data_IF_229051859196
#
_entry.id   IF_229051859196
#
_cell.length_a   1.000
_cell.length_b   1.000
_cell.length_c   1.000
_cell.angle_alpha   90.00
_cell.angle_beta   90.00
_cell.angle_gamma   90.00
#
_symmetry.space_group_name_H-M   'P 1'
#
loop_
_entity.id
_entity.type
_entity.pdbx_description
1 polymer ?
#
# COMPACT_ATOMS: atom_id res chain seq x y z
N UNK A 1 38.54 17.26 -75.97
CA UNK A 1 39.08 16.56 -74.88
C UNK A 1 37.95 17.63 -73.71
N UNK A 2 37.15 16.07 -73.97
CA UNK A 2 36.10 16.66 -72.42
C UNK A 2 36.30 16.15 -71.20
N UNK A 3 36.53 16.47 -69.67
CA UNK A 3 36.65 15.35 -68.58
C UNK A 3 35.55 15.39 -68.07
N UNK A 4 34.49 14.29 -68.42
CA UNK A 4 33.26 14.14 -67.34
C UNK A 4 33.86 13.37 -65.66
N UNK A 5 33.35 14.50 -65.03
CA UNK A 5 33.63 14.43 -63.43
C UNK A 5 32.26 13.59 -62.68
N UNK A 6 32.48 12.47 -62.88
CA UNK A 6 31.16 11.36 -62.17
C UNK A 6 31.38 11.62 -60.29
N UNK A 7 30.67 12.56 -60.08
CA UNK A 7 30.55 12.53 -58.88
C UNK A 7 29.25 11.57 -58.24
N UNK A 8 29.57 10.71 -57.18
CA UNK A 8 29.13 9.15 -56.65
C UNK A 8 28.33 9.91 -55.34
N UNK A 9 27.52 10.13 -55.22
CA UNK A 9 26.63 10.89 -53.94
C UNK A 9 26.23 9.49 -53.21
N UNK A 10 27.09 8.97 -52.24
CA UNK A 10 26.71 8.21 -51.11
C UNK A 10 25.91 8.69 -50.28
N UNK A 11 24.32 8.39 -50.52
CA UNK A 11 23.42 8.46 -49.63
C UNK A 11 23.55 7.33 -47.88
N UNK A 12 24.06 7.98 -47.13
CA UNK A 12 23.99 7.14 -45.83
C UNK A 12 22.65 6.87 -45.26
N UNK A 13 21.82 6.06 -45.56
CA UNK A 13 20.86 6.13 -44.77
C UNK A 13 21.30 5.52 -43.02
N UNK A 14 20.95 7.01 -42.62
CA UNK A 14 21.18 6.61 -41.16
C UNK A 14 19.87 5.92 -40.51
N UNK A 15 19.73 4.88 -39.87
CA UNK A 15 18.68 4.48 -39.51
C UNK A 15 19.00 4.39 -37.54
N UNK A 16 17.96 5.33 -37.46
CA UNK A 16 17.92 5.09 -35.79
C UNK A 16 17.50 4.58 -35.69
N UNK A 17 17.86 3.55 -34.59
CA UNK A 17 17.43 2.78 -34.06
C UNK A 17 16.53 2.80 -32.85
N UNK A 18 15.20 3.39 -32.65
CA UNK A 18 15.09 3.68 -31.37
C UNK A 18 14.75 2.90 -30.12
N UNK A 19 16.16 2.99 -29.12
CA UNK A 19 16.15 2.53 -27.74
C UNK A 19 14.70 2.26 -27.25
N UNK A 20 13.98 1.80 -27.74
CA UNK A 20 12.61 1.61 -26.59
C UNK A 20 13.06 1.16 -24.91
N UNK A 21 12.98 2.36 -24.20
CA UNK A 21 13.00 2.16 -22.85
C UNK A 21 12.43 0.46 -22.43
N UNK A 22 13.41 0.00 -21.64
CA UNK A 22 12.64 -1.16 -21.04
C UNK A 22 10.99 -0.85 -20.08
N UNK A 23 9.47 -1.32 -20.49
CA UNK A 23 9.20 -0.79 -19.55
C UNK A 23 9.13 -1.52 -18.03
N UNK A 24 8.92 -0.86 -17.77
CA UNK A 24 8.54 -1.13 -16.47
C UNK A 24 7.89 -2.37 -16.19
N UNK A 25 8.58 -3.41 -15.23
CA UNK A 25 7.89 -4.92 -14.92
C UNK A 25 6.64 -4.85 -14.14
N UNK A 26 5.46 -5.30 -14.63
CA UNK A 26 4.23 -5.13 -14.19
C UNK A 26 4.57 -5.08 -12.34
N UNK A 27 3.92 -3.88 -11.45
CA UNK A 27 4.20 -4.11 -10.56
C UNK A 27 3.03 -4.84 -9.91
N UNK A 28 3.68 -5.40 -8.95
CA UNK A 28 2.51 -7.13 -7.99
C UNK A 28 1.38 -6.49 -7.88
N UNK A 29 0.30 -6.66 -7.83
CA UNK A 29 -1.12 -6.35 -7.97
C UNK A 29 -0.92 -6.25 -6.05
N UNK A 30 -1.66 -5.69 -5.73
CA UNK A 30 -2.27 -5.24 -3.86
C UNK A 30 -3.82 -4.76 -3.84
N UNK A 31 -4.82 -5.28 -3.23
CA UNK A 31 -6.07 -5.19 -2.82
C UNK A 31 -6.14 -4.74 -1.04
N UNK A 32 -6.66 -4.07 -0.99
CA UNK A 32 -6.62 -2.55 0.31
C UNK A 32 -8.06 -3.54 0.47
N UNK A 33 -8.21 -4.32 1.95
CA UNK A 33 -9.56 -4.95 2.06
C UNK A 33 -10.55 -3.89 2.93
N UNK A 34 -11.29 -3.66 2.24
CA UNK A 34 -12.17 -2.61 3.16
C UNK A 34 -13.25 -3.52 3.47
N UNK A 35 -13.63 -4.53 3.40
CA UNK A 35 -14.73 -5.31 4.16
C UNK A 35 -14.40 -7.04 3.45
N UNK A 36 -14.84 -7.58 4.53
CA UNK A 36 -15.22 -9.39 4.09
C UNK A 36 -16.73 -9.73 4.36
N UNK A 37 -16.99 -10.63 3.41
CA UNK A 37 -18.36 -11.36 4.07
C UNK A 37 -18.02 -12.72 3.98
N UNK A 38 -18.91 -13.82 4.37
CA UNK A 38 -19.09 -15.20 3.96
C UNK A 38 -20.61 -15.58 3.94
N UNK A 39 -20.65 -15.19 1.90
CA UNK A 39 -21.76 -15.79 1.47
C UNK A 39 -21.84 -17.09 0.96
N UNK A 40 -23.18 -17.97 1.66
CA UNK A 40 -23.27 -19.02 1.53
C UNK A 40 -23.39 -19.72 0.34
N UNK A 41 -22.36 -20.92 -0.12
CA UNK A 41 -22.90 -21.40 -1.57
C UNK A 41 -21.91 -20.67 -2.38
N UNK A 42 -20.67 -19.47 -1.77
CA UNK A 42 -19.60 -19.14 -2.44
C UNK A 42 -18.52 -18.65 -2.13
N UNK A 43 -18.83 -18.89 -0.94
CA UNK A 43 -17.72 -18.67 0.16
C UNK A 43 -17.30 -17.28 0.91
N UNK A 44 -16.13 -17.51 0.96
CA UNK A 44 -15.35 -15.88 2.03
C UNK A 44 -15.60 -14.62 0.21
N UNK A 45 -15.91 -13.42 0.49
CA UNK A 45 -15.84 -12.22 -0.36
C UNK A 45 -15.02 -11.30 0.11
N UNK A 46 -13.89 -10.61 -0.12
CA UNK A 46 -13.41 -9.76 -0.14
C UNK A 46 -13.45 -8.67 -0.55
N UNK A 47 -13.78 -7.16 0.02
CA UNK A 47 -14.08 -5.91 -1.46
C UNK A 47 -13.34 -5.22 -0.62
N UNK A 48 -13.17 -4.17 -1.83
CA UNK A 48 -11.76 -3.25 -1.54
C UNK A 48 -11.28 -3.08 -3.10
N UNK A 49 -10.87 -1.88 -3.20
CA UNK A 49 -9.97 -1.19 -3.71
C UNK A 49 -8.62 -1.69 -4.57
N UNK A 50 -8.66 -2.42 -6.01
CA UNK A 50 -7.01 -2.25 -6.53
C UNK A 50 -6.45 -1.13 -6.24
N UNK A 51 -5.27 -1.14 -5.49
CA UNK A 51 -4.06 0.04 -5.47
C UNK A 51 -2.68 -0.04 -6.43
N UNK A 52 -2.82 -1.39 -6.84
CA UNK A 52 -1.98 -1.30 -8.11
C UNK A 52 -2.00 -2.82 -8.70
N UNK A 53 -1.09 -2.82 -9.72
CA UNK A 53 -1.02 -4.31 -10.81
C UNK A 53 -2.67 -4.70 -11.60
N UNK A 54 -2.50 -5.90 -11.56
CA UNK A 54 -3.77 -6.65 -12.12
C UNK A 54 -3.81 -7.75 -11.09
N UNK A 55 -5.26 -7.90 -11.04
CA UNK A 55 -5.51 -9.38 -10.35
C UNK A 55 -6.54 -10.44 -11.68
N UNK A 56 -6.22 -11.43 -11.73
CA UNK A 56 -7.26 -12.49 -12.50
C UNK A 56 -7.84 -13.32 -11.88
N UNK A 57 -9.04 -13.74 -12.48
CA UNK A 57 -9.33 -15.29 -11.71
C UNK A 57 -8.70 -16.15 -11.84
N UNK A 58 -8.46 -16.87 -11.12
CA UNK A 58 -7.11 -17.93 -10.76
C UNK A 58 -5.81 -17.79 -10.19
N UNK A 59 -5.52 -16.33 -9.58
CA UNK A 59 -4.62 -16.06 -9.09
C UNK A 59 -4.92 -16.63 -7.99
N UNK A 60 -3.29 -17.00 -7.58
CA UNK A 60 -2.66 -17.41 -5.79
C UNK A 60 -2.86 -15.77 -5.40
N UNK A 61 -2.94 -16.16 -3.89
CA UNK A 61 -3.06 -14.48 -3.26
C UNK A 61 -2.62 -15.21 -1.78
N UNK A 62 -1.57 -14.27 -1.36
CA UNK A 62 -1.58 -14.24 -0.21
C UNK A 62 -2.40 -13.26 0.77
N UNK A 63 -3.03 -13.11 1.66
CA UNK A 63 -4.11 -12.76 2.98
C UNK A 63 -2.95 -12.21 4.06
N UNK A 64 -2.62 -11.08 3.77
CA UNK A 64 -1.64 -10.51 4.79
C UNK A 64 -2.47 -9.29 5.89
N UNK A 65 -2.29 -9.39 7.22
CA UNK A 65 -2.04 -8.59 8.10
C UNK A 65 -1.99 -8.87 9.45
N UNK A 66 -2.91 -9.04 10.23
CA UNK A 66 -2.77 -9.21 11.51
C UNK A 66 -2.89 -10.75 12.40
N UNK A 67 -3.17 -11.61 11.48
CA UNK A 67 -3.11 -13.16 11.45
C UNK A 67 -2.14 -13.36 10.51
N UNK A 68 -1.09 -14.87 10.83
CA UNK A 68 -0.86 -15.67 9.95
C UNK A 68 -0.94 -15.69 8.64
N UNK A 69 0.01 -15.38 7.63
CA UNK A 69 -0.28 -15.54 6.08
C UNK A 69 -0.85 -16.41 6.07
N UNK A 70 -2.05 -16.54 5.01
CA UNK A 70 -2.85 -17.27 4.63
C UNK A 70 -2.66 -17.30 3.04
N UNK A 71 -2.63 -18.50 2.48
CA UNK A 71 -2.71 -18.60 0.53
C UNK A 71 -4.15 -18.53 0.41
N UNK A 72 -4.92 -18.13 -0.69
CA UNK A 72 -6.05 -18.33 -1.38
C UNK A 72 -5.76 -18.39 -2.49
N UNK A 73 -7.19 -19.03 -3.24
CA UNK A 73 -7.06 -18.25 -5.06
C UNK A 73 -8.30 -17.50 -5.21
N UNK A 74 -8.16 -16.90 -6.21
CA UNK A 74 -8.93 -15.92 -6.63
C UNK A 74 -10.17 -16.68 -7.87
N UNK A 75 -11.25 -17.33 -6.90
CA UNK A 75 -12.20 -18.09 -7.65
C UNK A 75 -13.37 -17.15 -8.93
N UNK A 76 -13.39 -15.77 -8.51
CA UNK A 76 -13.89 -14.62 -9.46
C UNK A 76 -13.77 -13.57 -9.17
N UNK A 77 -14.44 -12.59 -9.32
CA UNK A 77 -14.12 -11.15 -9.38
C UNK A 77 -15.37 -10.61 -9.51
N UNK A 78 -15.80 -9.62 -8.65
CA UNK A 78 -17.51 -8.86 -9.20
C UNK A 78 -17.09 -7.59 -8.92
N UNK A 79 -17.17 -6.87 -10.11
CA UNK A 79 -17.39 -5.41 -10.51
C UNK A 79 -18.71 -4.66 -10.85
N UNK A 80 -19.23 -3.86 -9.75
CA UNK A 80 -20.36 -3.43 -10.44
C UNK A 80 -21.32 -4.40 -10.33
N UNK A 81 -21.34 -5.74 -9.72
CA UNK A 81 -22.46 -6.58 -9.82
C UNK A 81 -22.22 -7.35 -11.00
N UNK A 82 -21.27 -7.40 -11.83
CA UNK A 82 -21.07 -8.20 -13.30
C UNK A 82 -19.49 -8.88 -12.46
N UNK A 83 -19.60 -9.96 -13.01
CA UNK A 83 -18.77 -11.16 -13.26
C UNK A 83 -17.44 -10.35 -14.31
N UNK A 84 -15.85 -10.20 -13.82
CA UNK A 84 -15.05 -10.02 -14.43
C UNK A 84 -13.98 -10.66 -14.65
N UNK A 85 -13.21 -11.25 -15.34
CA UNK A 85 -12.06 -12.03 -15.57
C UNK A 85 -10.74 -11.25 -15.35
N UNK A 86 -10.35 -9.92 -14.87
CA UNK A 86 -9.45 -9.38 -14.40
C UNK A 86 -10.03 -7.65 -13.52
N UNK A 87 -9.14 -7.58 -12.71
CA UNK A 87 -9.51 -5.91 -12.52
C UNK A 87 -7.78 -5.47 -12.16
N UNK A 88 -7.93 -4.15 -12.67
CA UNK A 88 -6.74 -3.43 -12.36
C UNK A 88 -6.75 -2.11 -11.30
N UNK A 89 -5.54 -1.68 -11.24
CA UNK A 89 -5.55 -0.33 -10.69
C UNK A 89 -6.43 0.92 -10.38
N UNK A 90 -7.05 0.93 -9.12
CA UNK A 90 -8.25 2.03 -9.28
C UNK A 90 -9.31 1.53 -8.99
N UNK A 91 -9.91 -0.22 -9.74
CA UNK A 91 -10.91 -0.77 -9.69
C UNK A 91 -11.27 -1.33 -8.14
N UNK A 92 -13.14 -0.79 -7.70
CA UNK A 92 -13.26 -1.15 -6.55
C UNK A 92 -13.91 -2.53 -7.17
N UNK A 93 -13.73 -4.16 -6.71
CA UNK A 93 -14.42 -5.06 -6.39
C UNK A 93 -14.54 -5.69 -5.29
N UNK A 94 -15.23 -6.97 -5.34
CA UNK A 94 -15.48 -7.99 -4.58
C UNK A 94 -14.55 -9.05 -5.02
N UNK A 95 -14.18 -9.91 -4.45
CA UNK A 95 -13.07 -11.07 -4.86
C UNK A 95 -13.38 -12.13 -3.93
N UNK A 96 -13.93 -13.03 -4.42
CA UNK A 96 -14.38 -14.71 -4.22
C UNK A 96 -13.04 -15.48 -3.82
N UNK A 97 -12.69 -15.82 -2.94
CA UNK A 97 -11.53 -16.70 -2.18
C UNK A 97 -12.37 -18.22 -1.94
N UNK A 98 -11.46 -18.81 -2.70
CA UNK A 98 -11.17 -20.59 -2.18
C UNK A 98 -10.17 -20.43 -1.60
N UNK A 99 -10.11 -21.27 -0.60
CA UNK A 99 -9.13 -22.31 0.40
C UNK A 99 -9.44 -21.15 1.93
N UNK A 100 -9.91 -20.64 1.81
CA UNK A 100 -10.50 -19.90 2.97
C UNK A 100 -11.41 -20.01 3.58
N UNK A 101 -11.74 -19.62 5.03
CA UNK A 101 -12.66 -19.80 5.71
C UNK A 101 -13.40 -18.98 6.68
N UNK A 102 -14.72 -18.70 7.08
CA UNK A 102 -15.38 -17.55 7.84
C UNK A 102 -14.23 -17.24 8.89
N UNK A 103 -14.21 -15.73 8.51
CA UNK A 103 -12.74 -14.66 9.59
C UNK A 103 -11.57 -14.92 9.52
N UNK A 104 -11.00 -15.72 7.88
CA UNK A 104 -10.12 -15.36 7.86
C UNK A 104 -9.61 -14.68 7.17
N UNK A 105 -10.40 -13.63 6.53
CA UNK A 105 -10.09 -12.58 5.72
C UNK A 105 -10.97 -11.36 6.95
N UNK A 106 -10.17 -10.53 7.01
CA UNK A 106 -10.61 -8.96 7.86
C UNK A 106 -10.52 -8.08 7.18
N UNK A 107 -11.15 -6.80 7.28
CA UNK A 107 -11.25 -5.36 6.95
C UNK A 107 -9.70 -5.24 7.70
N UNK A 108 -8.84 -4.16 7.08
CA UNK A 108 -7.03 -4.13 6.94
C UNK A 108 -6.12 -4.63 6.74
N UNK A 109 -6.56 -6.03 5.82
CA UNK A 109 -5.52 -7.29 5.72
C UNK A 109 -5.50 -6.57 4.53
N UNK A 110 -4.65 -7.01 3.90
CA UNK A 110 -4.45 -6.95 2.17
C UNK A 110 -4.32 -8.32 1.46
N UNK A 111 -4.70 -8.05 -0.06
CA UNK A 111 -4.72 -9.27 -0.63
C UNK A 111 -3.14 -9.01 -1.47
N UNK A 112 -2.51 -9.82 -1.77
CA UNK A 112 -1.17 -9.75 -2.05
C UNK A 112 -0.76 -10.58 -3.43
N UNK A 113 0.20 -10.51 -4.30
CA UNK A 113 0.67 -11.21 -5.22
C UNK A 113 1.85 -12.17 -3.89
N UNK A 114 2.00 -13.37 -4.13
CA UNK A 114 2.57 -13.91 -2.87
C UNK A 114 4.42 -13.50 -2.93
N UNK A 115 4.76 -13.24 -1.42
CA UNK A 115 5.89 -12.83 -1.23
C UNK A 115 6.11 -11.39 -1.44
N UNK A 116 4.81 -10.40 -1.92
CA UNK A 116 5.18 -9.28 -2.08
C UNK A 116 5.04 -8.20 -1.19
N UNK A 117 4.06 -8.53 0.05
CA UNK A 117 4.17 -7.56 1.16
C UNK A 117 4.41 -8.37 2.36
N UNK A 118 4.65 -8.12 3.32
CA UNK A 118 4.74 -8.62 4.88
C UNK A 118 4.18 -7.32 5.75
N UNK A 119 3.72 -7.93 7.03
CA UNK A 119 3.20 -7.24 7.95
C UNK A 119 4.42 -6.84 9.10
N UNK A 120 4.19 -5.87 9.97
CA UNK A 120 5.21 -5.66 10.29
C UNK A 120 4.59 -4.97 11.86
N UNK A 121 5.37 -5.33 13.29
CA UNK A 121 5.02 -4.78 14.41
C UNK A 121 5.49 -3.54 14.93
N UNK A 122 7.22 -3.00 13.77
CA UNK A 122 7.76 -2.05 14.32
C UNK A 122 7.98 -1.61 12.79
N UNK A 123 7.87 0.12 12.67
CA UNK A 123 8.13 0.80 11.55
C UNK A 123 9.51 2.22 12.46
N UNK A 124 10.14 2.19 11.27
CA UNK A 124 10.24 4.09 11.21
C UNK A 124 9.74 4.96 10.24
N UNK A 125 9.39 5.90 10.87
CA UNK A 125 8.64 7.20 10.05
C UNK A 125 8.69 8.03 10.51
N UNK A 126 8.46 9.49 9.37
CA UNK A 126 8.31 10.59 10.07
C UNK A 126 7.05 10.99 10.23
N UNK A 127 6.76 11.76 11.39
CA UNK A 127 5.15 12.35 11.56
C UNK A 127 5.20 13.99 11.50
N UNK A 128 4.40 14.29 11.33
CA UNK A 128 3.47 15.70 11.58
C UNK A 128 2.27 16.21 12.35
N UNK A 129 2.93 16.90 13.24
CA UNK A 129 1.57 17.61 14.19
C UNK A 129 0.86 18.29 13.42
N UNK A 130 -0.38 18.12 13.76
CA UNK A 130 -1.21 19.49 13.50
C UNK A 130 -1.86 20.37 14.13
N UNK A 131 -1.28 21.88 14.01
CA UNK A 131 -1.62 22.78 15.26
C UNK A 131 -3.55 22.63 15.72
N UNK A 132 -3.79 23.24 16.94
CA UNK A 132 -5.17 23.77 17.39
C UNK A 132 -5.95 24.23 16.29
N UNK A 133 -5.53 25.13 15.49
CA UNK A 133 -6.28 25.78 14.58
C UNK A 133 -6.93 24.81 13.51
N UNK A 134 -6.00 23.46 13.50
CA UNK A 134 -6.20 22.66 12.33
C UNK A 134 -6.94 22.08 12.91
N UNK A 135 -7.91 21.88 13.98
CA UNK A 135 -8.42 20.92 14.73
C UNK A 135 -7.24 20.08 15.16
N UNK A 136 -6.12 20.04 15.25
CA UNK A 136 -5.26 19.13 15.77
C UNK A 136 -4.81 19.64 17.40
N UNK A 137 -3.79 19.50 17.91
CA UNK A 137 -3.77 18.81 19.48
C UNK A 137 -3.27 20.81 20.09
N UNK A 138 -3.87 20.97 21.47
CA UNK A 138 -2.90 21.94 21.72
C UNK A 138 -1.51 21.47 22.15
N UNK A 139 -1.50 20.10 22.49
CA UNK A 139 -0.42 20.05 23.68
C UNK A 139 0.44 18.74 22.68
N UNK A 140 2.15 19.34 23.38
CA UNK A 140 2.94 18.13 22.85
C UNK A 140 2.40 16.90 23.06
N UNK A 141 3.27 15.96 22.13
CA UNK A 141 3.21 14.44 22.53
C UNK A 141 4.53 14.11 23.24
N UNK A 142 4.34 12.97 24.20
CA UNK A 142 6.29 12.89 24.49
C UNK A 142 6.68 11.12 24.43
N UNK A 143 7.68 10.79 24.68
CA UNK A 143 7.83 9.65 24.21
C UNK A 143 7.01 8.16 24.91
N UNK A 144 6.72 7.27 24.37
CA UNK A 144 5.30 6.43 24.52
C UNK A 144 4.35 6.90 24.54
N UNK A 145 4.33 8.10 23.81
CA UNK A 145 2.97 8.28 22.94
C UNK A 145 2.17 7.06 22.38
N UNK A 146 0.60 6.94 23.15
CA UNK A 146 0.12 6.03 22.44
C UNK A 146 -0.90 6.96 21.89
N UNK A 147 -1.31 6.13 20.20
CA UNK A 147 -1.92 6.60 19.17
C UNK A 147 -2.71 5.62 18.41
N UNK A 148 -4.00 6.31 17.60
CA UNK A 148 -4.37 5.20 16.63
C UNK A 148 -3.82 5.52 15.07
N UNK A 149 -2.88 4.90 14.83
CA UNK A 149 -2.37 4.92 12.97
C UNK A 149 -3.29 4.26 11.86
N UNK A 150 -3.92 5.39 11.38
CA UNK A 150 -4.70 4.84 10.04
C UNK A 150 -3.93 4.49 8.78
N UNK A 151 -3.44 3.62 8.56
CA UNK A 151 -2.93 2.91 6.87
C UNK A 151 -4.20 2.66 5.80
N UNK A 152 -4.76 3.07 4.97
CA UNK A 152 -5.57 3.16 4.24
C UNK A 152 -6.76 3.06 5.02
N UNK A 153 -7.57 2.33 5.20
CA UNK A 153 -8.97 2.24 5.79
C UNK A 153 -8.95 1.72 7.16
N UNK A 154 -8.02 1.50 7.78
CA UNK A 154 -7.92 0.80 9.25
C UNK A 154 -6.95 1.58 9.79
N UNK A 155 -7.19 1.64 11.65
CA UNK A 155 -6.63 2.19 12.40
C UNK A 155 -6.29 1.34 13.22
N UNK A 156 -4.16 1.38 13.38
CA UNK A 156 -3.98 0.33 14.12
C UNK A 156 -3.28 0.69 15.53
N UNK A 157 -3.50 0.21 16.98
CA UNK A 157 -2.78 0.65 17.64
C UNK A 157 -1.21 0.67 17.95
N UNK A 158 -1.02 1.53 18.35
CA UNK A 158 0.59 1.65 18.61
C UNK A 158 0.85 2.68 20.05
N UNK A 159 2.42 2.55 19.77
CA UNK A 159 3.30 3.32 20.80
C UNK A 159 4.51 4.12 19.95
N UNK A 160 4.74 5.54 20.23
CA UNK A 160 5.59 6.17 19.27
C UNK A 160 6.86 5.95 20.44
N UNK A 161 7.78 5.82 20.04
CA UNK A 161 9.33 5.75 20.66
C UNK A 161 10.39 6.60 19.73
N UNK A 162 10.35 7.76 20.83
CA UNK A 162 11.64 9.21 20.52
C UNK A 162 13.18 8.61 19.97
N UNK A 163 13.85 9.20 19.32
CA UNK A 163 15.35 9.19 19.51
C UNK A 163 15.34 9.51 20.36
N UNK A 164 16.71 9.24 20.26
CA UNK A 164 17.77 10.30 22.06
C UNK A 164 17.82 11.49 21.36
N UNK A 165 17.45 11.97 22.66
CA UNK A 165 17.46 13.50 22.68
C UNK A 165 16.39 14.39 22.10
N UNK A 166 15.32 13.80 21.63
CA UNK A 166 14.03 14.37 21.72
C UNK A 166 13.20 14.20 22.62
N UNK A 167 13.20 15.02 23.41
CA UNK A 167 11.73 15.16 24.47
C UNK A 167 10.42 15.26 24.30
N UNK A 168 10.40 15.87 23.37
CA UNK A 168 8.43 16.47 22.98
C UNK A 168 8.41 16.46 21.54
N UNK A 169 7.36 16.49 20.52
CA UNK A 169 6.82 17.20 19.41
C UNK A 169 5.94 17.73 19.80
N UNK A 170 6.52 18.79 19.51
CA UNK A 170 5.30 20.34 19.65
C UNK A 170 4.48 20.09 18.64
N UNK A 171 3.19 20.64 18.75
CA UNK A 171 1.97 20.91 17.96
C UNK A 171 2.58 21.67 16.85
N UNK A 172 2.30 21.43 15.74
CA UNK A 172 2.47 22.32 14.04
C UNK A 172 4.64 21.42 13.43
N UNK A 173 4.82 20.76 14.83
CA UNK A 173 6.52 20.32 14.03
C UNK A 173 6.18 19.31 12.98
N UNK A 174 6.79 19.51 11.83
CA UNK A 174 6.85 19.15 11.04
C UNK A 174 8.05 17.51 10.89
N UNK A 175 8.11 16.57 10.23
CA UNK A 175 9.03 15.90 9.88
C UNK A 175 10.01 15.30 11.14
N UNK A 176 9.37 15.02 12.19
CA UNK A 176 9.88 14.32 13.20
C UNK A 176 10.01 12.71 12.77
N UNK A 177 11.85 12.17 12.73
CA UNK A 177 11.90 11.02 13.19
C UNK A 177 11.75 10.08 14.31
N UNK A 178 10.46 9.42 14.37
CA UNK A 178 10.47 8.45 15.54
C UNK A 178 10.15 6.78 14.93
N UNK A 179 10.02 5.79 16.09
CA UNK A 179 9.95 4.75 16.00
C UNK A 179 8.47 4.48 16.68
N UNK A 180 7.84 3.99 15.60
CA UNK A 180 6.13 3.10 15.81
C UNK A 180 6.19 1.64 16.29
N UNK A 181 6.08 1.23 17.39
CA UNK A 181 5.51 -0.11 17.44
C UNK A 181 4.12 -0.30 17.43
N UNK A 182 3.68 -1.05 16.29
CA UNK A 182 2.13 -1.69 17.16
C UNK A 182 2.14 -3.03 17.86
N UNK A 183 0.74 -2.65 18.41
CA UNK A 183 0.55 -3.89 19.39
C UNK A 183 0.20 -5.37 18.09
N UNK A 184 0.20 -5.13 16.71
CA UNK A 184 -0.13 -6.34 16.17
C UNK A 184 0.75 -6.16 14.57
N UNK A 185 0.90 -6.98 14.00
CA UNK A 185 1.53 -6.88 12.85
C UNK A 185 0.96 -6.30 12.36
N UNK A 186 1.16 -5.12 11.14
CA UNK A 186 0.61 -4.27 9.89
C UNK A 186 0.71 -4.17 8.71
N UNK A 187 0.30 -4.55 7.89
CA UNK A 187 1.00 -4.58 6.13
C UNK A 187 0.81 -3.29 5.57
N UNK A 188 2.11 -3.13 6.05
CA UNK A 188 2.71 -1.42 5.34
C UNK A 188 3.62 -1.69 4.66
N UNK A 189 4.03 -0.68 3.56
CA UNK A 189 5.34 -0.66 2.86
C UNK A 189 5.97 1.02 2.82
N UNK A 190 7.39 1.24 2.83
CA UNK A 190 8.21 2.29 2.63
C UNK A 190 7.55 3.06 1.86
N UNK A 191 7.48 4.30 2.03
CA UNK A 191 6.56 5.15 1.56
C UNK A 191 4.95 5.53 1.44
N UNK A 192 4.80 4.67 1.94
CA UNK A 192 3.70 4.63 2.69
C UNK A 192 3.25 5.92 3.67
N UNK A 193 1.74 6.84 3.42
CA UNK A 193 1.05 7.15 4.11
C UNK A 193 0.51 7.09 5.24
N UNK A 194 0.27 7.55 5.95
CA UNK A 194 -0.56 7.50 7.28
C UNK A 194 -1.36 8.95 8.20
N UNK A 195 -2.43 8.63 8.97
CA UNK A 195 -3.03 9.54 9.62
C UNK A 195 -2.64 9.18 11.16
N UNK A 196 -2.69 10.42 12.06
CA UNK A 196 -2.70 9.78 13.59
C UNK A 196 -4.14 10.36 13.91
N UNK A 197 -4.69 9.75 14.83
CA UNK A 197 -6.08 9.97 15.41
C UNK A 197 -6.58 9.78 16.85
N UNK A 198 -6.71 10.61 16.99
CA UNK A 198 -7.59 10.98 18.85
C UNK A 198 -8.91 11.00 18.65
N UNK A 199 -9.48 10.14 19.83
CA UNK A 199 -10.85 10.56 19.92
C UNK A 199 -11.59 10.66 18.26
N UNK A 200 -11.59 10.27 17.24
CA UNK A 200 -12.00 10.44 16.39
C UNK A 200 -11.94 11.39 15.58
N UNK A 201 -10.35 12.14 15.69
CA UNK A 201 -9.93 13.82 15.41
C UNK A 201 -8.52 13.08 14.58
N UNK A 202 -8.70 13.62 13.17
CA UNK A 202 -7.05 13.55 12.73
C UNK A 202 -6.18 14.87 13.50
N UNK A 203 -4.69 14.03 14.50
CA UNK A 203 -4.18 14.74 15.19
C UNK A 203 -2.49 14.91 14.36
N UNK A 204 -2.22 14.43 13.48
CA UNK A 204 -1.09 14.07 12.85
C UNK A 204 -1.14 13.37 11.32
N UNK A 205 0.07 13.29 10.57
CA UNK A 205 0.19 12.85 9.58
C UNK A 205 1.61 11.99 9.39
N UNK A 206 1.79 11.15 8.57
CA UNK A 206 3.06 10.51 8.61
C UNK A 206 3.15 10.05 7.70
N UNK A 207 4.53 9.42 6.91
CA UNK A 207 5.25 8.57 6.42
C UNK A 207 6.34 7.39 6.72
N UNK A 208 6.08 6.49 6.01
CA UNK A 208 6.84 5.16 6.76
C UNK A 208 8.09 5.43 5.94
N UNK A 209 9.23 5.29 6.59
CA UNK A 209 10.93 5.64 6.28
C UNK A 209 11.57 4.04 6.43
N UNK A 210 11.11 3.15 7.21
CA UNK A 210 11.74 2.28 7.18
C UNK A 210 11.13 0.92 7.76
N UNK A 211 10.79 -0.43 7.39
CA UNK A 211 10.68 -1.54 8.10
C UNK A 211 11.39 -2.00 8.77
N UNK A 212 11.05 -2.45 10.13
CA UNK A 212 11.85 -3.14 11.25
C UNK A 212 11.28 -4.91 11.61
N UNK A 213 12.27 -5.66 11.58
CA UNK A 213 11.71 -6.58 11.86
C UNK A 213 11.26 -6.87 13.19
#
# INVERSE_FOLDING_TARGET
MRFLLLILTILAVFTAASAQLPTPAPEPFLLAVEDAFYISGRGVVATGKVERGTLKTGDTVEIVGSKPIKTATIAGIEMSRKVVSEAKAGDQVGVILRGTERGDVERGQILAKPGSVKAYTKIKATIDLLESHERGRSTPIFDKYRGLFYFRTVGFSGVVSFPIGVGSIAPGKKGTSVEIIFEKPVPVEVGQDFSIRESGRTVGSGKVTALIQ
#
